data_IF_701194376029
#
_entry.id   IF_701194376029
#
_cell.length_a   1.000
_cell.length_b   1.000
_cell.length_c   1.000
_cell.angle_alpha   90.00
_cell.angle_beta   90.00
_cell.angle_gamma   90.00
#
_symmetry.space_group_name_H-M   'P 1'
#
loop_
_entity.id
_entity.type
_entity.pdbx_description
1 polymer ?
#
# COMPACT_ATOMS: atom_id res chain seq x y z
N UNK A 1 2.27 -17.61 15.61
CA UNK A 1 3.46 -16.96 14.69
C UNK A 1 3.36 -17.34 12.58
N UNK A 2 3.09 -16.28 12.58
CA UNK A 2 2.92 -16.45 10.89
C UNK A 2 3.80 -15.65 10.40
N UNK A 3 5.16 -14.75 10.73
CA UNK A 3 5.86 -13.89 9.67
C UNK A 3 6.61 -14.53 8.68
N UNK A 4 7.16 -15.72 9.06
CA UNK A 4 7.13 -16.60 7.38
C UNK A 4 6.23 -16.63 6.40
N UNK A 5 5.12 -16.60 6.75
CA UNK A 5 4.14 -16.86 5.54
C UNK A 5 4.29 -15.13 4.84
N UNK A 6 4.46 -15.02 6.07
CA UNK A 6 4.34 -12.99 5.30
C UNK A 6 4.97 -12.36 4.64
N UNK A 7 6.46 -12.50 4.71
CA UNK A 7 7.63 -12.03 4.74
C UNK A 7 8.03 -12.80 3.10
N UNK A 8 7.39 -14.08 2.99
CA UNK A 8 7.04 -14.77 1.12
C UNK A 8 7.08 -13.60 0.06
N UNK A 9 5.69 -13.05 0.32
CA UNK A 9 5.08 -12.21 0.08
C UNK A 9 5.95 -11.22 -1.26
N UNK A 10 6.80 -10.44 -0.20
CA UNK A 10 7.69 -9.43 -0.17
C UNK A 10 8.95 -9.58 -0.88
N UNK A 11 9.27 -10.10 -0.74
CA UNK A 11 10.55 -11.78 -1.01
C UNK A 11 10.34 -12.12 -2.77
N UNK A 12 9.25 -12.57 -3.00
CA UNK A 12 8.28 -12.67 -4.06
C UNK A 12 8.16 -11.26 -5.12
N UNK A 13 7.74 -10.30 -4.35
CA UNK A 13 8.00 -9.42 -5.34
C UNK A 13 8.93 -8.50 -5.60
N UNK A 14 9.83 -8.75 -4.31
CA UNK A 14 11.60 -8.04 -4.70
C UNK A 14 12.16 -9.49 -5.75
N UNK A 15 12.36 -10.35 -5.88
CA UNK A 15 12.68 -11.34 -6.75
C UNK A 15 11.98 -11.07 -8.29
N UNK A 16 10.92 -10.76 -8.05
CA UNK A 16 10.30 -10.44 -9.77
C UNK A 16 10.15 -9.13 -9.89
N UNK A 17 11.16 -8.27 -9.57
CA UNK A 17 10.99 -7.20 -9.81
C UNK A 17 9.82 -5.96 -10.00
N UNK A 18 8.83 -6.20 -9.21
CA UNK A 18 7.67 -6.00 -9.27
C UNK A 18 6.92 -4.67 -8.19
N UNK A 19 7.87 -4.97 -7.23
CA UNK A 19 8.17 -3.72 -6.29
C UNK A 19 6.38 -3.75 -4.97
N UNK A 20 6.85 -2.68 -4.31
CA UNK A 20 5.75 -2.58 -3.24
C UNK A 20 4.28 -1.99 -3.92
N UNK A 21 4.33 -1.35 -5.35
CA UNK A 21 3.40 -0.82 -5.68
C UNK A 21 2.00 -2.22 -6.37
N UNK A 22 2.79 -3.56 -6.71
CA UNK A 22 1.80 -4.69 -6.66
C UNK A 22 1.37 -4.89 -5.76
N UNK A 23 1.70 -4.97 -4.88
CA UNK A 23 1.39 -5.50 -3.38
C UNK A 23 0.46 -4.87 -2.87
N UNK A 24 0.31 -3.44 -2.77
CA UNK A 24 -0.36 -2.29 -2.74
C UNK A 24 -1.81 -2.72 -3.58
N UNK A 25 -1.40 -2.79 -5.18
CA UNK A 25 -3.06 -3.36 -6.24
C UNK A 25 -3.08 -4.97 -5.66
N UNK A 26 -2.44 -5.48 -5.39
CA UNK A 26 -2.90 -6.74 -5.59
C UNK A 26 -4.59 -6.80 -4.21
N UNK A 27 -5.73 -7.78 -4.75
CA UNK A 27 -6.86 -7.88 -3.58
C UNK A 27 -5.99 -9.27 -2.62
N UNK A 28 -5.56 -8.54 -1.75
CA UNK A 28 -5.80 -9.32 -0.58
C UNK A 28 -7.30 -10.26 0.43
N UNK A 29 -7.13 -11.72 0.32
CA UNK A 29 -8.07 -11.97 1.12
C UNK A 29 -8.48 -11.43 2.51
N UNK A 30 -9.65 -11.29 2.82
CA UNK A 30 -9.94 -10.75 4.15
C UNK A 30 -10.93 -12.19 4.48
N UNK A 31 -10.78 -12.17 6.20
CA UNK A 31 -9.73 -11.37 6.98
C UNK A 31 -8.42 -12.28 7.37
N UNK A 32 -7.28 -11.47 6.61
CA UNK A 32 -6.08 -12.30 6.74
C UNK A 32 -5.06 -11.68 7.34
N UNK A 33 -4.10 -12.13 7.84
CA UNK A 33 -2.87 -11.21 8.17
C UNK A 33 -2.14 -10.80 7.54
N UNK A 34 -2.23 -11.27 6.25
CA UNK A 34 -1.25 -10.72 4.65
C UNK A 34 -1.56 -9.29 4.48
N UNK A 35 -3.22 -8.91 4.79
CA UNK A 35 -3.75 -7.58 4.75
C UNK A 35 -2.39 -6.63 4.87
N UNK A 36 -1.77 -6.99 6.34
CA UNK A 36 -0.73 -5.79 6.64
C UNK A 36 0.29 -5.59 5.75
N UNK A 37 0.29 -6.34 4.91
CA UNK A 37 1.46 -6.02 4.09
C UNK A 37 1.06 -4.77 2.80
N UNK A 38 -0.15 -4.87 2.75
CA UNK A 38 -1.23 -4.20 1.84
C UNK A 38 -1.12 -3.00 2.59
N UNK A 39 -1.91 -2.60 3.74
CA UNK A 39 -1.66 -1.23 4.64
C UNK A 39 -0.08 -0.52 4.83
N UNK A 40 0.89 -1.41 5.09
CA UNK A 40 1.93 -1.19 4.59
C UNK A 40 2.69 -0.32 3.41
N UNK A 41 2.18 -0.84 1.87
CA UNK A 41 2.07 -0.26 0.76
C UNK A 41 1.43 0.84 0.57
N UNK A 42 0.21 0.77 1.24
CA UNK A 42 -0.65 2.19 1.28
C UNK A 42 -0.06 2.99 2.29
N UNK A 43 -0.09 2.83 3.27
CA UNK A 43 1.34 3.39 4.41
C UNK A 43 2.00 4.75 4.13
N UNK A 44 3.16 3.44 2.95
CA UNK A 44 4.63 4.37 2.43
C UNK A 44 4.26 5.23 1.01
N UNK A 45 3.05 4.63 0.31
CA UNK A 45 1.95 5.38 -0.57
C UNK A 45 1.76 6.72 0.15
N UNK A 46 1.31 6.93 1.02
CA UNK A 46 0.87 8.49 1.59
C UNK A 46 2.06 9.04 1.98
N UNK A 47 3.55 8.67 1.82
CA UNK A 47 4.74 9.46 2.53
C UNK A 47 5.00 10.18 1.62
N UNK A 48 4.65 9.29 0.11
CA UNK A 48 4.95 10.28 -1.06
C UNK A 48 4.23 11.47 -1.65
N UNK A 49 3.31 11.71 -0.87
CA UNK A 49 2.40 12.85 -1.00
C UNK A 49 2.79 14.23 -1.14
N UNK A 50 2.82 14.66 -2.46
CA UNK A 50 3.89 16.40 -1.99
C UNK A 50 2.86 16.82 -1.59
N UNK A 51 3.34 18.21 -1.51
CA UNK A 51 2.79 19.51 -0.60
C UNK A 51 1.38 20.17 -1.37
N UNK A 52 1.76 20.17 -2.76
CA UNK A 52 1.04 20.49 -3.83
C UNK A 52 0.03 19.71 -4.10
N UNK A 53 0.12 18.22 -4.10
CA UNK A 53 -0.96 17.49 -4.80
C UNK A 53 -1.84 17.76 -3.14
N UNK A 54 -1.59 17.41 -1.85
CA UNK A 54 -2.11 17.63 -0.90
C UNK A 54 -3.01 18.72 -0.96
N UNK A 55 -2.58 19.85 -1.35
CA UNK A 55 -3.34 21.15 -1.34
C UNK A 55 -4.39 21.00 -2.09
N UNK A 56 -4.04 20.53 -3.71
CA UNK A 56 -5.19 20.35 -4.77
C UNK A 56 -5.85 19.16 -4.17
N UNK A 57 -5.84 18.28 -3.73
CA UNK A 57 -6.71 17.03 -2.93
C UNK A 57 -7.39 17.46 -1.82
N UNK A 58 -7.27 18.06 -1.25
CA UNK A 58 -7.92 18.87 -0.07
C UNK A 58 -8.67 19.68 -0.76
N UNK A 59 -8.33 20.85 -1.64
CA UNK A 59 -9.15 21.99 -1.99
C UNK A 59 -10.46 21.20 -2.25
N UNK A 60 -10.15 20.02 -3.78
CA UNK A 60 -11.37 19.30 -4.51
C UNK A 60 -12.36 18.70 -3.37
N UNK A 61 -11.75 17.57 -2.21
CA UNK A 61 -12.76 17.42 -0.89
C UNK A 61 -13.44 18.22 -0.49
N UNK A 62 -13.31 19.36 -0.19
CA UNK A 62 -13.56 20.59 0.28
C UNK A 62 -14.74 21.23 -0.53
N UNK A 63 -14.23 21.45 -1.86
CA UNK A 63 -15.32 21.22 -2.90
C UNK A 63 -16.60 20.29 -3.34
N UNK A 64 -16.20 19.33 -2.85
CA UNK A 64 -17.86 17.94 -3.10
C UNK A 64 -18.16 17.93 -1.64
N UNK A 65 -17.94 18.63 -0.67
CA UNK A 65 -18.86 18.51 0.54
C UNK A 65 -19.82 19.98 0.54
#
# INVERSE_FOLDING_TARGET
RHAGEMINEISLAMSGGLGLSAIGKTIHPYPTQGEVIKKLADAYNRTRLTPTAKRILTAWLRWQR
#
